data_IF_958830430253
#
_entry.id   IF_958830430253
#
_cell.length_a   1.000
_cell.length_b   1.000
_cell.length_c   1.000
_cell.angle_alpha   90.00
_cell.angle_beta   90.00
_cell.angle_gamma   90.00
#
_symmetry.space_group_name_H-M   'P 1'
#
loop_
_entity.id
_entity.type
_entity.pdbx_description
1 polymer ?
#
# COMPACT_ATOMS: atom_id res chain seq x y z
N UNK A 1 2.74 8.53 -9.03
CA UNK A 1 3.61 9.03 -7.11
C UNK A 1 3.76 7.92 -6.52
N UNK A 2 2.44 6.41 -6.58
CA UNK A 2 3.14 5.28 -6.11
C UNK A 2 4.38 4.67 -6.24
N UNK A 3 4.69 4.34 -7.91
CA UNK A 3 5.63 3.90 -8.76
C UNK A 3 6.66 4.42 -7.99
N UNK A 4 6.75 5.93 -8.09
CA UNK A 4 8.03 6.36 -7.69
C UNK A 4 8.29 6.46 -6.33
N UNK A 5 7.88 6.62 -5.42
CA UNK A 5 7.72 5.91 -4.09
C UNK A 5 8.14 4.75 -3.79
N UNK A 6 7.43 3.72 -3.98
CA UNK A 6 7.75 2.15 -4.37
C UNK A 6 9.51 1.80 -4.96
N UNK A 7 9.90 2.61 -5.77
CA UNK A 7 11.19 2.53 -6.37
C UNK A 7 11.99 3.17 -5.48
N UNK A 8 11.74 4.44 -4.92
CA UNK A 8 12.80 5.31 -4.15
C UNK A 8 12.78 4.51 -2.71
N UNK A 9 11.61 3.43 -2.35
CA UNK A 9 11.86 2.71 -0.87
C UNK A 9 12.45 1.76 -1.55
N UNK A 10 12.87 1.11 -2.53
CA UNK A 10 13.45 0.21 -2.38
C UNK A 10 14.62 0.42 -3.20
N UNK A 11 15.12 1.50 -3.36
CA UNK A 11 16.41 1.76 -4.36
C UNK A 11 17.44 1.92 -2.97
N UNK A 12 18.67 1.20 -3.01
CA UNK A 12 19.72 1.45 -2.19
C UNK A 12 20.43 2.66 -3.02
N UNK A 13 20.18 3.94 -2.23
CA UNK A 13 20.98 4.88 -2.15
C UNK A 13 22.36 5.04 -1.69
N UNK A 14 23.70 5.48 -2.79
CA UNK A 14 24.92 5.26 -3.06
C UNK A 14 25.34 5.80 -1.87
N UNK A 15 24.73 7.32 -1.28
CA UNK A 15 24.92 8.11 -0.31
C UNK A 15 25.29 7.68 1.13
N UNK A 16 24.43 6.58 1.05
CA UNK A 16 24.22 6.40 2.28
C UNK A 16 25.32 4.69 2.95
N UNK A 17 25.65 4.21 1.63
CA UNK A 17 27.05 3.36 1.81
C UNK A 17 28.30 4.27 1.86
N UNK A 18 28.16 5.35 0.87
CA UNK A 18 29.48 5.57 0.87
C UNK A 18 29.40 7.38 0.76
N UNK A 19 29.47 7.39 2.69
CA UNK A 19 29.05 8.99 3.18
C UNK A 19 29.87 10.44 2.36
N UNK A 20 31.06 10.29 1.70
CA UNK A 20 31.56 11.15 1.52
C UNK A 20 30.97 12.15 -0.08
N UNK A 21 30.09 10.50 -0.70
CA UNK A 21 29.67 10.72 -1.93
C UNK A 21 28.14 11.41 -1.28
N UNK A 22 27.43 11.78 -0.38
CA UNK A 22 25.97 11.94 -0.39
C UNK A 22 25.84 13.55 -1.23
N UNK A 23 27.05 14.52 -0.89
CA UNK A 23 26.74 15.78 -1.34
C UNK A 23 26.51 16.36 -2.81
N UNK A 24 26.44 14.98 -3.59
CA UNK A 24 26.79 15.20 -4.87
C UNK A 24 24.93 14.70 -5.70
N UNK A 25 24.29 13.59 -4.64
CA UNK A 25 23.02 13.14 -5.10
C UNK A 25 23.42 12.33 -6.62
N UNK A 26 23.77 11.89 -6.31
CA UNK A 26 24.56 10.91 -7.71
C UNK A 26 23.39 10.08 -8.78
N UNK A 27 22.50 9.65 -7.90
CA UNK A 27 21.17 8.92 -7.89
C UNK A 27 20.20 10.18 -8.17
N UNK A 28 20.03 11.61 -8.19
CA UNK A 28 19.12 12.37 -7.62
C UNK A 28 17.90 11.83 -6.62
N UNK A 29 18.49 10.67 -5.62
CA UNK A 29 17.72 10.34 -4.78
C UNK A 29 16.81 11.62 -4.25
N UNK A 30 17.64 12.44 -3.54
CA UNK A 30 16.85 13.58 -2.71
C UNK A 30 16.21 14.61 -3.43
N UNK A 31 16.38 14.99 -5.03
CA UNK A 31 15.71 15.70 -5.64
C UNK A 31 14.07 15.02 -5.70
N UNK A 32 14.25 13.70 -6.37
CA UNK A 32 13.19 12.80 -6.19
C UNK A 32 12.12 12.47 -5.11
N UNK A 33 12.74 12.09 -4.13
CA UNK A 33 12.23 12.44 -2.82
C UNK A 33 11.61 13.73 -2.37
N UNK A 34 11.96 14.90 -2.61
CA UNK A 34 11.47 16.31 -2.72
C UNK A 34 10.63 16.50 -3.78
N UNK A 35 10.37 16.21 -4.54
CA UNK A 35 9.61 16.26 -5.80
C UNK A 35 7.80 15.58 -5.45
N UNK A 36 8.27 14.24 -4.50
CA UNK A 36 7.04 13.23 -4.08
C UNK A 36 6.49 13.85 -2.90
N UNK A 37 7.30 14.81 -1.74
CA UNK A 37 7.04 15.53 -0.57
C UNK A 37 6.61 16.76 -1.28
N UNK A 38 6.44 17.21 -2.30
CA UNK A 38 5.81 18.28 -3.13
C UNK A 38 4.26 17.93 -3.56
N UNK A 39 4.26 16.77 -4.16
CA UNK A 39 3.02 16.59 -4.41
C UNK A 39 1.92 15.99 -3.33
N UNK A 40 2.43 15.60 -2.39
CA UNK A 40 1.62 15.20 -0.99
C UNK A 40 1.50 16.54 -0.15
N UNK A 41 2.41 17.30 -0.30
CA UNK A 41 1.68 18.78 0.17
C UNK A 41 0.59 19.38 -0.24
N UNK A 42 0.48 19.30 -1.58
CA UNK A 42 -0.84 19.88 -2.57
C UNK A 42 -2.00 18.95 -1.67
N UNK A 43 -2.14 17.39 -1.80
CA UNK A 43 -3.13 16.75 -0.99
C UNK A 43 -3.51 17.01 0.22
N UNK A 44 -2.30 17.46 1.08
CA UNK A 44 -2.79 18.09 2.20
C UNK A 44 -3.14 19.56 2.42
N UNK A 45 -3.09 20.28 1.37
CA UNK A 45 -3.69 21.42 1.22
C UNK A 45 -5.17 21.52 0.23
N UNK A 46 -4.96 20.28 0.12
CA UNK A 46 -7.14 20.04 -0.61
C UNK A 46 -7.46 19.39 0.87
N UNK A 47 -6.88 19.12 1.93
CA UNK A 47 -7.66 18.33 3.24
C UNK A 47 -8.05 19.49 4.05
N UNK A 48 -6.94 20.64 3.68
CA UNK A 48 -7.51 21.65 5.18
C UNK A 48 -8.24 22.86 4.15
N UNK A 49 -8.03 22.57 3.14
CA UNK A 49 -9.56 23.21 2.35
C UNK A 49 -11.20 22.49 2.91
N UNK A 50 -11.01 21.65 3.05
CA UNK A 50 -11.90 20.58 3.34
C UNK A 50 -12.57 20.79 4.53
N UNK A 51 -11.47 20.93 5.72
CA UNK A 51 -12.07 21.11 6.93
C UNK A 51 -12.46 22.27 7.08
N UNK A 52 -12.09 23.37 6.32
CA UNK A 52 -12.75 25.29 6.30
C UNK A 52 -14.48 25.19 6.30
N UNK A 53 -14.86 24.23 5.71
CA UNK A 53 -15.96 23.71 5.45
C UNK A 53 -17.46 23.82 6.91
N UNK A 54 -18.35 24.46 6.68
CA UNK A 54 -19.25 24.50 8.38
C UNK A 54 -19.19 23.24 8.63
N UNK A 55 -19.85 22.48 7.63
CA UNK A 55 -20.43 20.69 7.78
C UNK A 55 -19.22 20.24 7.66
N UNK A 56 -18.01 20.14 8.10
CA UNK A 56 -17.01 19.19 8.12
C UNK A 56 -16.97 18.35 9.63
N UNK A 57 -17.12 16.86 9.31
CA UNK A 57 -17.12 15.80 9.92
C UNK A 57 -15.72 15.28 9.65
N UNK A 58 -14.90 15.35 10.99
CA UNK A 58 -13.60 14.73 10.64
C UNK A 58 -14.36 13.08 10.71
N UNK A 59 -13.94 12.30 9.69
CA UNK A 59 -14.34 10.76 9.67
C UNK A 59 -12.96 9.74 8.92
N UNK A 60 -11.96 9.93 8.33
CA UNK A 60 -11.13 9.65 7.69
C UNK A 60 -10.12 9.46 8.61
N UNK A 61 -8.96 8.53 8.42
CA UNK A 61 -7.88 8.13 8.87
C UNK A 61 -6.67 9.21 9.08
N UNK A 62 -7.04 10.09 7.61
CA UNK A 62 -5.79 11.61 7.67
C UNK A 62 -6.25 12.77 8.85
N UNK A 63 -7.53 12.76 8.60
CA UNK A 63 -8.05 13.58 10.09
C UNK A 63 -7.60 12.70 11.56
N UNK A 64 -7.69 12.31 11.75
CA UNK A 64 -6.98 11.45 13.04
C UNK A 64 -5.68 11.60 13.11
N UNK A 65 -4.87 11.54 11.87
CA UNK A 65 -3.24 11.62 12.54
C UNK A 65 -3.20 12.97 12.25
N UNK A 66 -3.38 13.87 11.71
CA UNK A 66 -3.48 15.61 11.67
C UNK A 66 -4.56 15.81 13.21
N UNK A 67 -5.44 15.37 13.72
CA UNK A 67 -5.53 16.01 15.10
C UNK A 67 -4.52 14.94 16.04
N UNK A 68 -4.10 14.18 15.96
CA UNK A 68 -3.27 13.30 16.76
C UNK A 68 -1.47 14.55 16.34
N UNK A 69 -1.42 14.85 15.37
CA UNK A 69 -0.17 16.04 15.10
C UNK A 69 -0.64 16.99 16.06
N UNK A 70 -2.15 17.74 16.13
CA UNK A 70 -2.30 18.65 16.64
C UNK A 70 -2.11 18.43 18.64
N UNK A 71 -2.12 17.38 19.23
CA UNK A 71 -2.29 16.87 20.13
C UNK A 71 -1.38 17.42 21.29
N UNK A 72 -1.30 18.58 22.01
CA UNK A 72 0.01 19.02 22.85
C UNK A 72 0.50 17.91 24.25
N UNK A 73 -0.38 16.90 24.56
CA UNK A 73 -0.89 15.87 25.12
C UNK A 73 0.02 15.07 25.30
N UNK A 74 0.46 14.57 23.71
CA UNK A 74 1.45 13.47 23.36
C UNK A 74 2.82 13.40 23.73
N UNK A 75 3.20 12.13 24.59
CA UNK A 75 4.26 11.84 24.82
C UNK A 75 5.35 11.99 23.97
N UNK A 76 4.92 11.39 22.56
CA UNK A 76 5.72 11.59 21.63
C UNK A 76 4.79 12.06 19.95
N UNK A 77 5.87 13.00 19.70
CA UNK A 77 4.94 13.94 18.99
C UNK A 77 5.08 13.43 17.51
N UNK A 78 3.66 13.59 16.86
CA UNK A 78 3.56 13.10 15.24
C UNK A 78 3.86 14.51 14.65
N UNK A 79 5.26 14.87 14.47
CA UNK A 79 5.04 16.08 13.47
C UNK A 79 4.42 16.01 11.70
N UNK A 80 3.79 16.74 11.77
CA UNK A 80 3.36 16.80 9.94
C UNK A 80 4.37 16.30 8.97
N UNK A 81 5.87 16.33 9.21
CA UNK A 81 6.49 15.43 8.14
C UNK A 81 5.99 14.21 8.20
N UNK A 82 5.88 13.43 9.47
CA UNK A 82 5.55 12.30 9.91
C UNK A 82 4.20 11.39 9.90
N UNK A 83 3.23 12.48 9.65
CA UNK A 83 1.46 12.50 9.04
C UNK A 83 1.82 12.02 7.79
N UNK A 84 2.48 13.05 7.18
CA UNK A 84 3.08 13.01 5.36
C UNK A 84 3.58 11.43 5.26
N UNK A 85 4.48 11.32 5.83
CA UNK A 85 5.24 9.98 5.62
C UNK A 85 3.93 8.73 5.56
N UNK A 86 3.41 8.47 7.21
CA UNK A 86 2.88 7.78 6.88
C UNK A 86 1.38 7.83 6.40
N UNK A 87 0.82 8.58 5.53
CA UNK A 87 -0.11 8.72 4.60
C UNK A 87 0.59 8.04 3.47
N UNK A 88 1.44 8.61 2.76
CA UNK A 88 2.10 8.29 1.72
C UNK A 88 2.85 6.64 1.53
N UNK A 89 2.85 6.35 2.49
CA UNK A 89 3.49 4.90 2.83
C UNK A 89 2.07 4.09 3.08
N UNK A 90 0.93 4.01 3.76
CA UNK A 90 -0.20 3.86 3.49
C UNK A 90 -0.47 3.11 2.52
N UNK A 91 -0.65 4.48 1.45
CA UNK A 91 -1.27 4.40 0.13
C UNK A 91 -0.30 3.23 -0.53
N UNK A 92 1.41 3.06 -0.65
CA UNK A 92 1.67 2.73 -1.09
C UNK A 92 1.84 0.80 -0.64
N UNK A 93 1.89 0.66 0.29
CA UNK A 93 1.83 -0.54 0.79
C UNK A 93 0.46 -1.24 0.51
N UNK A 94 -0.75 -0.49 0.40
CA UNK A 94 -2.15 -0.68 0.29
C UNK A 94 -2.28 -1.12 -0.93
N UNK A 95 -1.74 -0.33 -2.13
CA UNK A 95 -2.20 -0.69 -3.29
C UNK A 95 -1.14 -1.53 -4.00
N UNK A 96 0.08 -1.63 -3.67
CA UNK A 96 0.38 -2.63 -4.85
C UNK A 96 0.70 -4.18 -4.18
N UNK A 97 0.16 -4.24 -2.57
CA UNK A 97 0.18 -5.20 -2.24
C UNK A 97 -1.44 -6.32 -2.55
N UNK A 98 -2.39 -5.00 -2.69
CA UNK A 98 -3.43 -5.20 -3.35
C UNK A 98 -3.36 -5.88 -4.68
N UNK A 99 -2.97 -4.92 -5.52
CA UNK A 99 -2.61 -4.81 -6.98
C UNK A 99 -2.03 -6.40 -7.54
N UNK A 100 -1.11 -7.17 -6.23
CA UNK A 100 -0.34 -8.54 -6.79
C UNK A 100 -1.47 -9.46 -6.41
N UNK A 101 -2.05 -9.08 -5.71
CA UNK A 101 -3.25 -10.63 -5.08
C UNK A 101 -4.45 -10.35 -5.82
N UNK A 102 -5.03 -9.52 -6.53
CA UNK A 102 -5.74 -9.42 -7.48
C UNK A 102 -5.32 -9.83 -8.53
N UNK A 103 -4.25 -9.55 -9.28
CA UNK A 103 -3.24 -10.28 -10.04
C UNK A 103 -3.41 -12.26 -9.96
N UNK A 104 -2.79 -12.78 -8.81
CA UNK A 104 -2.73 -13.91 -8.32
C UNK A 104 -3.93 -14.44 -8.75
N UNK A 105 -5.16 -13.62 -7.80
CA UNK A 105 -6.36 -14.17 -7.74
C UNK A 105 -7.23 -14.56 -9.06
N UNK A 106 -7.03 -13.86 -10.24
CA UNK A 106 -7.40 -13.64 -11.47
C UNK A 106 -6.41 -14.79 -12.26
N UNK A 107 -5.69 -15.20 -12.49
CA UNK A 107 -4.45 -15.99 -12.73
C UNK A 107 -4.85 -17.24 -12.14
N UNK A 108 -4.84 -17.68 -10.93
CA UNK A 108 -5.56 -18.85 -10.48
C UNK A 108 -7.39 -19.03 -10.99
N UNK A 109 -7.58 -18.42 -10.88
CA UNK A 109 -9.13 -18.45 -11.34
C UNK A 109 -8.92 -18.69 -13.14
N UNK A 110 -8.40 -18.05 -14.10
CA UNK A 110 -8.51 -18.35 -15.12
C UNK A 110 -7.52 -20.02 -15.18
N UNK A 111 -6.95 -20.51 -14.68
CA UNK A 111 -6.48 -22.00 -14.80
C UNK A 111 -7.63 -22.57 -13.76
N UNK A 112 -8.23 -22.48 -13.48
CA UNK A 112 -9.62 -23.05 -12.97
C UNK A 112 -11.18 -22.56 -13.59
N UNK A 113 -11.27 -22.64 -14.95
CA UNK A 113 -12.58 -22.73 -16.04
C UNK A 113 -14.05 -23.07 -14.97
N UNK A 114 -13.77 -24.06 -13.88
CA UNK A 114 -15.33 -24.76 -13.44
C UNK A 114 -15.53 -23.42 -12.49
N UNK A 115 -14.12 -22.92 -11.74
CA UNK A 115 -14.15 -22.04 -10.75
C UNK A 115 -15.12 -20.55 -11.47
N UNK A 116 -14.28 -20.00 -11.92
CA UNK A 116 -14.74 -19.26 -12.78
C UNK A 116 -15.48 -18.81 -13.66
N UNK A 117 -16.32 -19.82 -14.16
CA UNK A 117 -17.84 -20.12 -14.15
C UNK A 117 -19.05 -19.88 -13.21
N UNK A 118 -18.69 -20.28 -12.09
CA UNK A 118 -19.48 -19.99 -10.55
C UNK A 118 -19.18 -18.62 -10.63
N UNK A 119 -17.83 -18.17 -10.50
CA UNK A 119 -17.57 -16.61 -9.97
C UNK A 119 -18.46 -15.95 -11.20
N UNK A 120 -18.40 -16.30 -12.37
CA UNK A 120 -19.55 -14.93 -13.26
C UNK A 120 -20.59 -15.61 -12.46
N UNK A 121 -21.56 -16.54 -12.75
CA UNK A 121 -22.53 -16.96 -11.93
C UNK A 121 -22.89 -16.03 -10.82
N UNK A 122 -22.65 -16.06 -10.32
CA UNK A 122 -22.43 -15.19 -8.49
C UNK A 122 -22.50 -13.80 -9.30
N UNK A 123 -21.51 -13.22 -9.70
CA UNK A 123 -21.69 -11.87 -10.42
C UNK A 123 -22.63 -11.58 -11.01
N UNK A 124 -23.28 -12.20 -11.90
CA UNK A 124 -24.76 -12.23 -12.60
C UNK A 124 -25.66 -12.03 -11.61
N UNK A 125 -25.70 -12.63 -10.95
CA UNK A 125 -27.17 -12.46 -9.88
C UNK A 125 -26.72 -11.57 -8.83
N UNK A 126 -25.50 -10.92 -8.65
CA UNK A 126 -25.79 -9.79 -7.64
C UNK A 126 -26.15 -8.48 -8.49
N UNK A 127 -25.73 -8.57 -9.45
CA UNK A 127 -26.12 -7.52 -10.91
C UNK A 127 -27.24 -7.12 -10.58
N UNK A 128 -28.05 -8.63 -10.70
CA UNK A 128 -29.94 -8.08 -10.69
C UNK A 128 -30.17 -8.09 -9.65
N UNK A 129 -29.81 -8.34 -8.20
CA UNK A 129 -30.06 -8.01 -6.75
C UNK A 129 -29.00 -7.70 -5.75
N UNK A 130 -28.92 -6.34 -6.07
CA UNK A 130 -27.48 -5.40 -4.96
C UNK A 130 -27.72 -5.91 -3.52
N UNK A 131 -29.19 -6.22 -3.15
CA UNK A 131 -29.28 -6.88 -1.91
C UNK A 131 -28.66 -8.21 -1.48
N UNK A 132 -27.87 -8.89 -1.82
CA UNK A 132 -27.04 -9.66 -2.14
C UNK A 132 -25.28 -8.92 -1.98
N UNK A 133 -25.39 -8.06 -2.47
CA UNK A 133 -23.99 -7.49 -2.13
C UNK A 133 -23.50 -7.34 -0.33
N UNK A 134 -24.35 -6.99 0.14
CA UNK A 134 -24.44 -6.65 1.47
C UNK A 134 -24.39 -7.67 2.26
N UNK A 135 -24.91 -9.14 1.80
CA UNK A 135 -24.64 -10.59 2.54
C UNK A 135 -23.46 -10.77 2.41
N UNK A 136 -22.67 -10.95 0.91
CA UNK A 136 -20.92 -11.08 0.82
C UNK A 136 -20.55 -10.61 1.39
N UNK A 137 -20.23 -9.11 1.77
CA UNK A 137 -19.31 -8.13 2.59
C UNK A 137 -19.37 -8.89 4.38
N UNK A 138 -20.26 -9.90 4.39
CA UNK A 138 -20.29 -10.03 5.92
C UNK A 138 -20.05 -11.40 6.00
N UNK A 139 -19.99 -11.94 5.20
CA UNK A 139 -19.19 -13.68 5.21
C UNK A 139 -18.43 -13.83 4.73
N UNK A 140 -17.76 -13.57 3.15
CA UNK A 140 -16.61 -13.40 2.71
C UNK A 140 -15.44 -13.27 2.84
N UNK A 141 -15.74 -11.84 3.75
CA UNK A 141 -14.36 -11.10 3.81
C UNK A 141 -13.68 -12.29 5.02
N UNK A 142 -14.23 -12.55 5.82
CA UNK A 142 -13.22 -13.87 6.81
C UNK A 142 -12.58 -15.17 6.20
N UNK A 143 -12.99 -15.90 5.32
CA UNK A 143 -12.70 -16.86 5.00
C UNK A 143 -11.41 -16.61 3.78
N UNK A 144 -11.50 -16.25 3.29
CA UNK A 144 -11.20 -15.53 1.59
C UNK A 144 -9.80 -14.99 2.03
N UNK A 145 -9.23 -13.67 2.98
CA UNK A 145 -8.78 -13.16 3.51
C UNK A 145 -7.60 -14.08 4.52
N UNK A 146 -7.97 -14.95 5.24
CA UNK A 146 -6.96 -15.86 6.06
C UNK A 146 -5.94 -17.15 5.25
N UNK A 147 -7.32 -17.39 4.11
CA UNK A 147 -6.32 -18.31 2.87
C UNK A 147 -5.56 -17.88 2.22
N UNK A 148 -5.95 -16.22 1.93
CA UNK A 148 -5.22 -16.29 0.53
C UNK A 148 -3.69 -15.27 1.19
N UNK A 149 -4.08 -14.51 2.49
CA UNK A 149 -3.06 -14.41 3.40
C UNK A 149 -1.96 -15.96 3.41
N UNK A 150 -2.66 -16.50 4.30
CA UNK A 150 -1.38 -18.02 3.85
C UNK A 150 -1.25 -18.46 3.15
N UNK A 151 -1.78 -18.89 1.71
CA UNK A 151 -1.25 -18.82 0.11
C UNK A 151 -0.11 -18.23 -0.09
N UNK A 152 -0.27 -16.59 0.36
CA UNK A 152 0.78 -15.48 -0.33
C UNK A 152 2.17 -15.69 0.19
N UNK A 153 2.01 -16.03 2.27
CA UNK A 153 3.04 -16.01 2.93
C UNK A 153 3.75 -17.73 2.65
N UNK A 154 2.85 -18.41 2.22
CA UNK A 154 3.83 -19.50 1.75
C UNK A 154 4.68 -19.68 0.63
N UNK A 155 3.98 -18.70 -0.57
CA UNK A 155 4.57 -18.62 -1.83
C UNK A 155 5.76 -17.46 -1.80
N UNK A 156 5.48 -16.37 -0.80
CA UNK A 156 6.43 -15.80 -0.15
C UNK A 156 7.94 -16.68 -0.06
N UNK A 157 7.19 -17.42 1.36
CA UNK A 157 8.18 -18.18 1.92
C UNK A 157 9.41 -18.93 0.88
N UNK A 158 8.49 -19.48 -0.07
CA UNK A 158 9.14 -20.52 -1.08
C UNK A 158 9.79 -19.50 -1.86
N UNK A 159 9.93 -18.35 -2.57
CA UNK A 159 10.89 -17.64 -3.51
C UNK A 159 11.53 -17.31 -2.53
N UNK A 160 11.58 -16.56 -1.19
CA UNK A 160 12.72 -16.16 -0.50
C UNK A 160 13.44 -17.45 -0.06
N UNK A 161 13.20 -18.91 -0.13
CA UNK A 161 13.98 -19.77 0.27
C UNK A 161 14.82 -20.66 -1.76
N UNK A 162 13.70 -20.29 -2.62
CA UNK A 162 14.64 -20.13 -3.79
C UNK A 162 16.10 -19.52 -3.71
N UNK A 163 15.44 -17.92 -3.86
CA UNK A 163 16.18 -17.05 -3.66
C UNK A 163 17.67 -17.27 -2.98
N UNK A 164 17.87 -17.99 -1.45
CA UNK A 164 18.58 -17.63 -0.72
C UNK A 164 19.54 -19.27 -1.51
N UNK A 165 18.87 -20.09 -1.70
CA UNK A 165 19.48 -21.61 -2.57
C UNK A 165 20.34 -20.99 -4.03
N UNK A 166 19.47 -19.58 -4.89
CA UNK A 166 20.42 -19.70 -6.18
C UNK A 166 21.34 -18.70 -5.24
N UNK A 167 21.50 -17.42 -4.54
CA UNK A 167 22.63 -17.11 -4.43
C UNK A 167 23.69 -17.65 -3.08
N UNK A 168 23.16 -18.87 -3.01
CA UNK A 168 24.36 -19.75 -2.13
C UNK A 168 25.08 -20.77 -3.23
N UNK A 169 24.44 -20.65 -4.56
CA UNK A 169 25.18 -21.66 -5.17
C UNK A 169 26.50 -20.89 -6.32
N UNK A 170 26.50 -19.60 -6.38
CA UNK A 170 27.53 -18.95 -6.94
C UNK A 170 28.65 -18.63 -5.97
N UNK A 171 28.06 -18.76 -5.03
CA UNK A 171 29.88 -18.73 -3.47
C UNK A 171 30.40 -19.86 -3.00
N UNK A 172 30.97 -20.35 -4.24
CA UNK A 172 31.91 -21.35 -3.58
C UNK A 172 32.49 -21.32 -5.11
#
# INVERSE_FOLDING_TARGET
MVDELLLLNGVLNIGDFIPWLNFVDVQGYIKRMKALSKKLDKLMEHEERRKKNENYVANDMVDMLLHLSQDPTLEVKIQRDGVKAFILESIAAGTDTASVTLEWAMCELLKKPEIFKKAREELDRIAEDPTLEVKLERDGVKAFTLSHFLVQAKEFQQDMGNLEQMLNIHGQ
#
